data_IF_448345790601
#
_entry.id   IF_448345790601
#
_cell.length_a   1.000
_cell.length_b   1.000
_cell.length_c   1.000
_cell.angle_alpha   90.00
_cell.angle_beta   90.00
_cell.angle_gamma   90.00
#
_symmetry.space_group_name_H-M   'P 1'
#
loop_
_entity.id
_entity.type
_entity.pdbx_description
1 polymer ?
#
# COMPACT_ATOMS: atom_id res chain seq x y z
N UNK A 1 -2.31 22.57 5.10
CA UNK A 1 -1.30 22.60 6.30
C UNK A 1 -0.41 21.78 6.11
N UNK A 2 0.94 21.61 6.47
CA UNK A 2 2.59 20.99 6.19
C UNK A 2 1.89 20.39 7.57
N UNK A 3 2.40 19.35 7.04
CA UNK A 3 2.75 18.57 8.33
C UNK A 3 4.02 18.19 8.77
N UNK A 4 4.35 18.65 10.06
CA UNK A 4 5.91 17.96 10.71
C UNK A 4 6.70 16.38 9.61
N UNK A 5 7.73 16.70 9.59
CA UNK A 5 8.88 15.85 8.95
C UNK A 5 8.79 14.59 9.75
N UNK A 6 8.77 14.51 11.18
CA UNK A 6 8.66 13.69 11.86
C UNK A 6 7.20 13.36 12.05
N UNK A 7 6.54 13.79 12.65
CA UNK A 7 4.64 13.41 12.11
C UNK A 7 4.27 12.25 10.85
N UNK A 8 5.15 13.07 9.86
CA UNK A 8 4.51 12.00 8.73
C UNK A 8 5.19 11.02 8.69
N UNK A 9 6.43 10.48 8.82
CA UNK A 9 7.31 9.84 9.35
C UNK A 9 6.93 8.74 10.17
N UNK A 10 6.45 8.93 11.57
CA UNK A 10 6.11 8.22 12.37
C UNK A 10 4.32 7.68 11.60
N UNK A 11 3.81 8.56 11.42
CA UNK A 11 2.77 7.48 10.62
C UNK A 11 2.45 6.49 9.46
N UNK A 12 3.92 7.13 8.74
CA UNK A 12 4.36 5.60 7.97
C UNK A 12 4.88 4.28 8.47
N UNK A 13 5.43 4.47 9.81
CA UNK A 13 5.72 3.53 10.48
C UNK A 13 4.77 2.99 11.29
N UNK A 14 3.68 3.25 11.57
CA UNK A 14 2.13 2.84 11.90
C UNK A 14 1.34 2.38 11.15
N UNK A 15 1.47 2.67 9.97
CA UNK A 15 0.91 2.07 8.70
C UNK A 15 1.51 0.40 8.31
N UNK A 16 2.66 0.30 8.41
CA UNK A 16 3.73 -0.89 8.80
C UNK A 16 3.02 -1.89 9.97
N UNK A 17 2.51 -1.37 10.91
CA UNK A 17 2.49 -2.15 12.32
C UNK A 17 1.37 -3.56 11.84
N UNK A 18 0.03 -3.16 10.98
CA UNK A 18 -0.84 -3.75 10.67
C UNK A 18 -0.38 -5.10 9.90
N UNK A 19 -0.04 -4.62 8.60
CA UNK A 19 0.50 -5.54 7.60
C UNK A 19 1.76 -6.60 8.14
N UNK A 20 2.59 -6.00 9.24
CA UNK A 20 3.48 -6.93 9.84
C UNK A 20 3.10 -7.76 10.82
N UNK A 21 2.26 -7.47 11.88
CA UNK A 21 2.15 -8.56 12.65
C UNK A 21 0.91 -9.23 12.59
N UNK A 22 -0.19 -8.77 11.35
CA UNK A 22 -1.52 -9.51 10.89
C UNK A 22 -0.79 -10.89 9.61
N UNK A 23 -0.06 -10.49 8.63
CA UNK A 23 0.08 -10.92 7.50
C UNK A 23 1.53 -11.62 7.74
N UNK A 24 2.57 -10.83 8.47
CA UNK A 24 3.77 -11.34 8.12
C UNK A 24 4.47 -12.25 9.46
N UNK A 25 3.96 -11.98 10.54
CA UNK A 25 4.59 -12.65 11.43
C UNK A 25 3.86 -14.41 11.75
N UNK A 26 2.74 -14.06 11.38
CA UNK A 26 2.23 -15.62 11.61
C UNK A 26 2.48 -16.82 10.77
N UNK A 27 3.06 -16.05 9.42
CA UNK A 27 3.92 -17.13 8.33
C UNK A 27 5.05 -16.96 7.99
N UNK A 28 6.20 -16.67 9.19
CA UNK A 28 7.25 -16.36 8.93
C UNK A 28 7.43 -18.10 9.16
N UNK A 29 7.32 -19.43 9.70
CA UNK A 29 7.11 -20.39 9.63
C UNK A 29 7.05 -21.63 8.57
N UNK A 30 6.39 -20.92 7.46
CA UNK A 30 5.96 -21.26 6.36
C UNK A 30 6.51 -20.44 4.71
N UNK A 31 7.53 -19.30 5.40
CA UNK A 31 8.48 -18.90 4.22
C UNK A 31 9.41 -19.45 3.73
N UNK A 32 8.87 -19.61 2.47
CA UNK A 32 10.32 -20.11 1.37
C UNK A 32 10.79 -19.34 0.75
N UNK A 33 12.35 -19.79 0.20
CA UNK A 33 12.94 -18.58 -0.61
C UNK A 33 12.08 -18.26 -1.18
N UNK A 34 11.33 -19.20 -2.97
CA UNK A 34 10.56 -18.40 -3.85
C UNK A 34 9.84 -17.81 -3.14
N UNK A 35 8.86 -17.60 -2.25
CA UNK A 35 7.96 -16.66 -1.72
C UNK A 35 8.58 -15.45 -1.43
N UNK A 36 9.32 -14.91 -0.82
CA UNK A 36 10.40 -14.04 0.36
C UNK A 36 10.85 -13.60 -1.38
N UNK A 37 11.29 -14.21 -2.31
CA UNK A 37 12.01 -13.33 -3.88
C UNK A 37 10.66 -13.02 -4.70
N UNK A 38 9.45 -13.61 -4.29
CA UNK A 38 8.14 -13.40 -5.30
C UNK A 38 7.42 -11.78 -4.45
N UNK A 39 7.80 -12.07 -3.03
CA UNK A 39 7.20 -10.86 -2.63
C UNK A 39 7.93 -9.51 -2.69
N UNK A 40 9.92 -10.27 -2.52
CA UNK A 40 10.21 -8.20 -2.81
C UNK A 40 10.11 -8.31 -3.93
N UNK A 41 10.25 -9.13 -5.22
CA UNK A 41 10.00 -8.56 -6.41
C UNK A 41 9.09 -7.94 -6.60
N UNK A 42 7.65 -8.13 -6.65
CA UNK A 42 6.48 -7.96 -6.69
C UNK A 42 6.31 -6.24 -6.09
N UNK A 43 7.00 -6.19 -4.82
CA UNK A 43 6.59 -5.41 -3.79
C UNK A 43 7.49 -4.00 -4.62
N UNK A 44 8.87 -4.47 -4.77
CA UNK A 44 9.95 -3.18 -5.25
C UNK A 44 9.47 -2.95 -7.13
N UNK A 45 8.51 -3.31 -7.29
CA UNK A 45 7.86 -3.34 -8.48
C UNK A 45 6.97 -2.43 -8.38
N UNK A 46 5.77 -2.87 -7.85
CA UNK A 46 4.61 -2.56 -7.81
C UNK A 46 3.99 -1.20 -7.05
N UNK A 47 5.18 -0.87 -5.60
CA UNK A 47 4.82 -0.48 -4.53
C UNK A 47 4.96 1.18 -5.48
N UNK A 48 6.28 1.41 -5.68
CA UNK A 48 7.15 2.73 -7.01
C UNK A 48 5.66 3.21 -8.00
N UNK A 49 5.35 1.94 -8.92
CA UNK A 49 4.46 2.07 -9.77
C UNK A 49 3.22 2.77 -9.64
N UNK A 50 2.66 2.33 -8.35
CA UNK A 50 1.04 3.02 -8.01
C UNK A 50 1.23 3.77 -7.52
N UNK A 51 2.58 4.09 -6.44
CA UNK A 51 2.59 5.47 -5.71
C UNK A 51 2.95 6.60 -7.01
N UNK A 52 4.02 6.51 -7.82
CA UNK A 52 3.89 7.19 -9.14
C UNK A 52 2.85 7.21 -9.95
N UNK A 53 1.88 6.32 -10.20
CA UNK A 53 0.58 6.82 -10.98
C UNK A 53 -0.52 7.72 -10.16
N UNK A 54 -0.73 6.74 -9.11
CA UNK A 54 -1.79 7.50 -8.15
C UNK A 54 -1.26 8.87 -7.22
N UNK A 55 -0.15 9.27 -6.48
CA UNK A 55 0.18 10.20 -6.14
C UNK A 55 1.17 11.36 -7.01
N UNK A 56 2.27 10.73 -7.78
CA UNK A 56 2.95 11.23 -9.11
C UNK A 56 2.62 12.32 -9.91
N UNK A 57 1.79 11.67 -10.26
CA UNK A 57 0.63 12.02 -11.86
C UNK A 57 -0.62 12.79 -11.07
N UNK A 58 -1.68 12.02 -10.32
CA UNK A 58 -2.95 12.65 -9.69
C UNK A 58 -2.84 13.94 -9.05
N UNK A 59 -1.75 13.30 -7.77
CA UNK A 59 -1.87 14.14 -6.42
C UNK A 59 -1.47 15.30 -6.82
N UNK A 60 -0.19 15.44 -7.09
CA UNK A 60 0.81 16.23 -7.32
C UNK A 60 0.89 17.13 -9.22
N UNK A 61 0.34 16.15 -9.89
CA UNK A 61 -0.35 17.41 -11.06
C UNK A 61 -1.26 18.24 -10.96
N UNK A 62 -2.32 17.69 -10.30
CA UNK A 62 -3.68 18.26 -9.76
C UNK A 62 -3.79 18.83 -8.56
N UNK A 63 -2.55 19.59 -8.08
CA UNK A 63 -2.15 19.86 -6.66
C UNK A 63 -3.28 20.96 -6.37
N UNK A 64 -3.84 21.79 -6.83
CA UNK A 64 -4.86 22.99 -7.05
C UNK A 64 -5.83 22.53 -7.27
N UNK A 65 -6.75 21.46 -7.19
CA UNK A 65 -7.58 20.87 -7.43
C UNK A 65 -7.80 19.61 -6.79
N UNK A 66 -8.41 19.81 -5.28
CA UNK A 66 -8.74 19.04 -3.86
C UNK A 66 -9.52 17.83 -4.72
N UNK A 67 -10.79 17.74 -5.56
CA UNK A 67 -11.20 16.81 -5.56
C UNK A 67 -10.42 15.91 -6.38
N UNK A 68 -9.90 16.54 -7.72
CA UNK A 68 -9.08 15.48 -8.59
C UNK A 68 -7.88 15.06 -7.70
N UNK A 69 -6.88 16.11 -7.18
CA UNK A 69 -5.60 15.44 -6.77
C UNK A 69 -5.65 14.71 -5.68
N UNK A 70 -6.70 14.38 -4.78
CA UNK A 70 -6.41 14.05 -3.60
C UNK A 70 -7.51 12.87 -3.60
N UNK A 71 -8.60 13.37 -3.44
CA UNK A 71 -10.12 12.71 -3.18
C UNK A 71 -10.20 11.84 -4.39
N UNK A 72 -10.71 11.79 -5.60
CA UNK A 72 -10.31 11.29 -6.77
C UNK A 72 -8.89 10.21 -6.74
N UNK A 73 -8.34 10.85 -6.86
CA UNK A 73 -6.96 9.67 -6.92
C UNK A 73 -7.07 8.30 -5.66
N UNK A 74 -7.38 8.86 -4.50
CA UNK A 74 -7.92 8.11 -3.07
C UNK A 74 -8.63 7.23 -3.57
N UNK A 75 -9.90 7.43 -4.29
CA UNK A 75 -11.18 6.98 -4.22
C UNK A 75 -10.38 6.15 -5.14
N UNK A 76 -9.91 6.36 -6.60
CA UNK A 76 -9.60 5.37 -7.47
C UNK A 76 -8.63 4.08 -7.27
N UNK A 77 -7.54 4.64 -6.54
CA UNK A 77 -6.50 3.56 -5.48
C UNK A 77 -7.14 2.51 -4.44
N UNK A 78 -8.28 2.97 -3.74
CA UNK A 78 -9.15 1.79 -3.22
C UNK A 78 -10.05 1.29 -4.27
N UNK A 79 -10.37 1.73 -5.21
CA UNK A 79 -11.45 1.21 -6.08
C UNK A 79 -10.64 0.24 -7.00
N UNK A 80 -9.27 -0.03 -7.12
CA UNK A 80 -8.77 -0.58 -7.96
C UNK A 80 -8.63 -1.87 -7.11
N UNK A 81 -8.35 -1.74 -6.23
CA UNK A 81 -8.36 -3.03 -5.29
C UNK A 81 -9.62 -4.05 -4.94
N UNK A 82 -11.14 -3.88 -5.47
CA UNK A 82 -12.04 -4.43 -5.97
C UNK A 82 -11.82 -5.56 -6.94
N UNK A 83 -10.95 -4.72 -7.99
CA UNK A 83 -10.80 -5.85 -9.55
C UNK A 83 -9.61 -6.93 -8.51
N UNK A 84 -8.59 -6.75 -7.88
CA UNK A 84 -7.79 -7.53 -6.95
C UNK A 84 -8.55 -8.41 -6.06
N UNK A 85 -9.68 -7.84 -5.56
CA UNK A 85 -10.38 -8.86 -4.39
C UNK A 85 -11.51 -10.11 -5.65
N UNK A 86 -12.08 -9.15 -6.37
CA UNK A 86 -12.15 -10.68 -7.65
C UNK A 86 -11.23 -11.17 -8.39
N UNK A 87 -10.46 -10.88 -8.17
CA UNK A 87 -9.27 -12.19 -8.77
C UNK A 87 -9.92 -13.59 -8.65
N UNK A 88 -10.35 -14.70 -9.32
CA UNK A 88 -10.42 -15.89 -8.58
C UNK A 88 -9.00 -16.21 -8.09
N UNK A 89 -9.21 -17.75 -7.30
CA UNK A 89 -8.43 -18.61 -6.65
C UNK A 89 -7.49 -18.40 -5.94
N UNK A 90 -7.64 -16.94 -5.18
CA UNK A 90 -6.43 -16.53 -5.08
C UNK A 90 -7.64 -16.07 -3.46
N UNK A 91 -7.03 -16.60 -2.16
CA UNK A 91 -7.46 -16.26 -0.85
C UNK A 91 -6.89 -15.51 -0.10
N UNK A 92 -7.21 -14.54 0.22
CA UNK A 92 -7.02 -12.93 0.84
C UNK A 92 -7.52 -12.87 2.73
N UNK A 93 -6.44 -12.64 3.28
CA UNK A 93 -6.29 -13.26 4.66
C UNK A 93 -7.01 -11.90 5.31
N UNK A 94 -8.25 -12.28 6.33
CA UNK A 94 -8.92 -11.22 6.73
C UNK A 94 -9.93 -10.52 5.64
N UNK A 95 -10.00 -11.42 4.68
CA UNK A 95 -10.89 -10.92 3.39
C UNK A 95 -11.14 -9.91 2.84
N UNK A 96 -12.17 -9.21 2.40
CA UNK A 96 -12.68 -8.45 1.91
C UNK A 96 -11.95 -6.58 2.49
N UNK A 97 -12.60 -7.01 4.06
CA UNK A 97 -12.07 -5.30 4.94
C UNK A 97 -10.92 -5.24 4.67
N UNK A 98 -9.73 -5.80 5.06
CA UNK A 98 -8.19 -5.43 5.14
C UNK A 98 -8.03 -4.97 4.06
N UNK A 99 -8.25 -5.99 2.67
CA UNK A 99 -7.82 -6.17 1.51
C UNK A 99 -8.56 -4.42 0.64
N UNK A 100 -9.53 -4.30 0.93
CA UNK A 100 -10.08 -3.09 0.20
C UNK A 100 -10.25 -1.87 0.97
N UNK A 101 -10.39 -2.06 2.53
CA UNK A 101 -10.84 -1.25 3.19
C UNK A 101 -9.35 -0.50 3.91
N UNK A 102 -8.81 -1.01 3.97
CA UNK A 102 -6.81 -1.11 4.14
C UNK A 102 -6.42 -0.32 3.40
N UNK A 103 -6.39 -0.69 1.68
CA UNK A 103 -6.30 0.96 0.32
C UNK A 103 -6.80 1.62 0.98
N UNK A 104 -8.09 1.80 1.15
CA UNK A 104 -8.62 3.11 1.14
C UNK A 104 -7.79 4.11 2.54
N UNK A 105 -7.72 3.11 3.42
CA UNK A 105 -7.24 4.29 4.44
C UNK A 105 -5.51 4.31 4.16
N UNK A 106 -5.00 3.35 4.09
CA UNK A 106 -3.56 3.23 3.80
C UNK A 106 -3.44 4.93 2.38
N UNK A 107 -4.23 4.82 1.65
CA UNK A 107 -4.56 5.49 0.34
C UNK A 107 -4.55 6.89 1.08
N UNK A 108 -5.20 7.16 1.90
CA UNK A 108 -5.63 8.38 2.56
C UNK A 108 -4.88 9.08 2.90
N UNK A 109 -3.79 8.25 3.80
CA UNK A 109 -2.40 8.56 4.35
C UNK A 109 -1.16 8.88 3.71
N UNK A 110 -1.20 8.17 2.78
CA UNK A 110 -0.14 8.19 1.59
C UNK A 110 -0.71 9.40 1.34
N UNK A 111 -2.09 9.75 0.44
CA UNK A 111 -1.85 10.82 -0.20
C UNK A 111 -1.51 11.84 0.67
N UNK A 112 -1.86 12.32 2.26
CA UNK A 112 -2.08 13.21 2.78
C UNK A 112 -0.52 13.20 3.19
N UNK A 113 0.37 12.74 3.39
CA UNK A 113 2.11 12.83 3.19
C UNK A 113 2.81 13.33 2.05
N UNK A 114 2.43 12.89 0.90
CA UNK A 114 2.59 13.10 0.04
C UNK A 114 1.96 14.56 -0.68
N UNK A 115 0.99 14.87 -0.12
CA UNK A 115 0.47 16.53 -0.38
C UNK A 115 1.31 17.53 0.45
N UNK A 116 1.09 17.15 1.92
CA UNK A 116 2.05 18.06 2.54
C UNK A 116 3.41 17.82 2.05
N UNK A 117 4.58 16.85 1.99
CA UNK A 117 5.54 16.70 1.56
C UNK A 117 6.14 17.57 0.46
N UNK A 118 4.50 17.28 -0.77
CA UNK A 118 5.09 17.94 -1.74
C UNK A 118 5.89 16.51 -2.66
N UNK A 119 6.31 15.51 -2.18
CA UNK A 119 6.92 13.84 -2.68
C UNK A 119 6.00 12.73 -2.40
N UNK A 120 6.14 12.28 -2.93
CA UNK A 120 5.48 10.46 -3.26
C UNK A 120 6.60 9.90 -2.77
N UNK A 121 7.58 9.58 -2.61
CA UNK A 121 9.04 8.70 -2.19
C UNK A 121 8.82 8.26 -0.91
N UNK A 122 8.43 9.29 -0.07
CA UNK A 122 8.49 8.19 1.31
C UNK A 122 6.85 7.57 1.71
N UNK A 123 5.74 8.06 0.71
CA UNK A 123 4.69 6.70 0.43
C UNK A 123 5.23 5.56 -0.48
N UNK A 124 5.70 5.50 -1.66
CA UNK A 124 6.15 4.56 -2.27
C UNK A 124 7.24 3.53 -1.07
N UNK A 125 8.34 4.07 -0.69
CA UNK A 125 8.83 3.52 0.45
C UNK A 125 8.10 2.82 1.07
N UNK A 126 6.87 3.11 2.13
CA UNK A 126 6.37 2.77 3.04
C UNK A 126 5.03 1.74 1.75
N UNK A 127 4.72 2.12 1.15
CA UNK A 127 3.92 1.40 0.37
C UNK A 127 5.07 -0.35 -0.67
N UNK A 128 6.06 -0.32 -0.35
CA UNK A 128 6.78 -1.38 -1.09
C UNK A 128 6.96 -2.16 0.58
N UNK A 129 7.25 -1.74 1.78
CA UNK A 129 7.27 -2.26 2.53
C UNK A 129 6.19 -2.95 2.91
N UNK A 130 4.79 -2.42 3.07
CA UNK A 130 3.86 -3.14 2.91
C UNK A 130 3.29 -3.94 2.07
N UNK A 131 3.67 -3.72 1.37
CA UNK A 131 2.86 -4.93 -0.28
C UNK A 131 4.36 -6.28 0.53
N UNK A 132 5.20 -5.88 0.99
CA UNK A 132 6.50 -7.07 1.40
C UNK A 132 5.72 -7.66 2.44
N UNK A 133 5.12 -7.69 3.72
CA UNK A 133 4.52 -8.07 4.57
C UNK A 133 3.11 -8.75 3.86
N UNK A 134 2.08 -8.04 3.10
CA UNK A 134 1.21 -8.61 3.07
C UNK A 134 0.95 -9.39 1.91
N UNK A 135 2.01 -9.33 1.01
CA UNK A 135 2.08 -10.24 -0.10
C UNK A 135 3.24 -11.58 0.02
N UNK A 136 3.72 -11.66 0.84
CA UNK A 136 4.31 -12.74 1.76
C UNK A 136 3.34 -13.39 2.19
N UNK A 137 2.24 -13.21 3.08
CA UNK A 137 1.43 -13.40 3.56
C UNK A 137 0.35 -13.97 2.32
N UNK A 138 0.06 -13.20 1.73
CA UNK A 138 -0.81 -13.80 0.35
C UNK A 138 0.11 -15.15 -0.36
N UNK A 139 1.37 -14.99 -0.61
CA UNK A 139 2.10 -16.20 -1.53
C UNK A 139 2.16 -17.17 -0.52
N UNK A 140 2.64 -17.36 0.36
CA UNK A 140 2.89 -18.50 1.50
C UNK A 140 1.37 -18.88 1.64
N UNK A 141 0.15 -18.21 2.15
CA UNK A 141 -1.01 -18.98 1.92
C UNK A 141 -1.41 -19.78 0.71
N UNK A 142 -1.07 -19.29 -0.54
CA UNK A 142 -2.06 -19.46 -1.96
C UNK A 142 -1.03 -20.44 -2.19
N UNK A 143 0.01 -20.80 -1.52
CA UNK A 143 0.87 -21.55 -2.05
C UNK A 143 2.14 -21.81 -3.15
N UNK A 144 2.58 -20.54 -3.27
CA UNK A 144 3.73 -20.24 -4.07
C UNK A 144 5.00 -19.96 -3.63
#
# INVERSE_FOLDING_TARGET
>A
MKIDMQVGFSLLLLSLSYPLSFFFIPIIPRLTLATVLLAIFTSVVNGPVEEFYWRGLYLLEFRHDKWIGFFLSTLLFGAWHFAVWFAKGVHYEGGFLPLVGGAYILGILWAWVTRSTGNFRAAAFAHILVNLFALSGLFARNGF
#
